data_IF_343680660261
#
_entry.id   IF_343680660261
#
_cell.length_a   1.000
_cell.length_b   1.000
_cell.length_c   1.000
_cell.angle_alpha   90.00
_cell.angle_beta   90.00
_cell.angle_gamma   90.00
#
_symmetry.space_group_name_H-M   'P 1'
#
loop_
_entity.id
_entity.type
_entity.pdbx_description
1 polymer ?
#
# COMPACT_ATOMS: atom_id res chain seq x y z
N UNK A 1 17.00 9.99 18.75
CA UNK A 1 15.85 9.53 19.10
C UNK A 1 16.44 8.27 18.74
N UNK A 2 16.34 7.15 19.71
CA UNK A 2 16.06 5.87 19.75
C UNK A 2 15.24 5.41 18.54
N UNK A 3 15.77 4.60 17.56
CA UNK A 3 15.20 4.02 16.61
C UNK A 3 14.77 2.76 16.69
N UNK A 4 13.56 2.91 16.75
CA UNK A 4 12.79 1.68 17.41
C UNK A 4 12.73 0.58 15.97
N UNK A 5 12.24 -1.10 16.27
CA UNK A 5 12.02 -2.13 15.61
C UNK A 5 10.26 -1.71 15.07
N UNK A 6 9.63 -0.68 16.35
CA UNK A 6 8.15 -1.41 15.67
C UNK A 6 7.69 -0.01 15.84
N UNK A 7 6.78 0.95 15.15
CA UNK A 7 6.13 2.08 15.54
C UNK A 7 3.97 1.75 15.76
N UNK A 8 3.36 2.11 16.31
CA UNK A 8 2.32 2.04 15.51
C UNK A 8 1.95 3.24 14.95
N UNK A 9 1.15 3.42 14.02
CA UNK A 9 0.93 4.17 13.33
C UNK A 9 0.55 5.76 13.64
N UNK A 10 -0.36 5.62 14.68
CA UNK A 10 0.00 6.95 15.26
C UNK A 10 1.29 7.69 15.80
N UNK A 11 2.41 6.81 16.25
CA UNK A 11 3.50 7.40 16.42
C UNK A 11 4.33 8.08 14.92
N UNK A 12 3.77 8.14 13.99
CA UNK A 12 4.69 8.44 12.77
C UNK A 12 4.26 9.39 12.06
N UNK A 13 5.61 10.01 11.45
CA UNK A 13 4.92 11.22 10.63
C UNK A 13 5.82 11.21 8.79
N UNK A 14 5.64 12.08 8.51
CA UNK A 14 6.49 11.68 7.12
C UNK A 14 8.25 11.72 7.46
N UNK A 15 8.50 12.16 8.89
CA UNK A 15 10.20 12.46 8.97
C UNK A 15 10.53 10.66 9.18
N UNK A 16 9.36 10.12 9.19
CA UNK A 16 10.15 8.67 9.32
C UNK A 16 9.65 7.52 8.27
N UNK A 17 9.67 8.46 6.92
CA UNK A 17 9.83 7.80 5.85
C UNK A 17 11.25 6.75 5.35
N UNK A 18 11.79 7.20 6.14
CA UNK A 18 13.45 6.17 5.57
C UNK A 18 13.59 4.87 6.58
N UNK A 19 12.89 4.95 7.37
CA UNK A 19 12.50 4.53 8.78
C UNK A 19 11.47 3.05 8.29
N UNK A 20 10.56 3.54 7.89
CA UNK A 20 8.77 2.67 7.94
C UNK A 20 8.45 2.62 6.55
N UNK A 21 9.16 3.59 5.62
CA UNK A 21 8.07 3.52 3.82
C UNK A 21 7.21 4.82 4.35
N UNK A 22 7.33 5.14 2.85
CA UNK A 22 6.20 6.27 2.59
C UNK A 22 4.95 5.84 3.01
N UNK A 23 4.22 4.78 2.86
CA UNK A 23 2.93 3.92 3.26
C UNK A 23 2.55 4.10 4.81
N UNK A 24 3.57 3.70 5.35
CA UNK A 24 3.60 3.83 6.69
C UNK A 24 3.67 5.16 7.26
N UNK A 25 4.16 6.09 6.52
CA UNK A 25 4.67 7.21 7.26
C UNK A 25 3.63 8.15 6.99
N UNK A 26 3.30 8.33 5.50
CA UNK A 26 2.01 8.77 5.21
C UNK A 26 0.74 8.40 6.24
N UNK A 27 0.29 7.00 6.39
CA UNK A 27 -1.25 7.10 7.31
C UNK A 27 -0.65 7.33 8.81
N UNK A 28 0.48 7.76 9.35
CA UNK A 28 0.72 8.71 10.71
C UNK A 28 0.52 10.00 10.39
N UNK A 29 0.48 10.68 8.93
CA UNK A 29 0.39 11.85 8.67
C UNK A 29 -0.99 11.91 8.58
N UNK A 30 -1.84 11.01 8.12
CA UNK A 30 -3.58 11.05 8.20
C UNK A 30 -3.89 11.07 9.46
N UNK A 31 -3.47 10.22 10.64
CA UNK A 31 -3.60 10.12 11.54
C UNK A 31 -3.78 10.99 12.37
N UNK A 32 -2.88 12.09 12.27
CA UNK A 32 -2.19 13.57 12.67
C UNK A 32 -3.16 14.66 12.45
N UNK A 33 -3.60 14.05 11.16
CA UNK A 33 -4.72 15.23 10.27
C UNK A 33 -5.70 15.00 11.16
N UNK A 34 -6.40 13.95 12.34
CA UNK A 34 -7.31 13.77 12.83
C UNK A 34 -8.33 12.64 11.64
N UNK A 35 -7.41 12.49 10.45
CA UNK A 35 -8.43 11.27 10.05
C UNK A 35 -8.86 10.02 10.26
N UNK A 36 -9.70 9.17 9.72
CA UNK A 36 -10.23 7.58 10.13
C UNK A 36 -9.13 6.78 9.23
N UNK A 37 -8.10 6.68 9.65
CA UNK A 37 -7.21 5.33 9.16
C UNK A 37 -7.05 4.17 10.19
N UNK A 38 -7.05 3.04 9.97
CA UNK A 38 -7.11 1.55 10.18
C UNK A 38 -5.99 1.62 11.29
N UNK A 39 -6.49 1.36 12.61
CA UNK A 39 -5.29 0.82 13.62
C UNK A 39 -4.44 -0.26 13.16
N UNK A 40 -2.81 0.05 13.23
CA UNK A 40 -2.06 -0.78 13.34
C UNK A 40 -0.58 -0.25 13.40
N UNK A 41 0.23 -1.08 13.47
CA UNK A 41 1.66 -0.99 13.63
C UNK A 41 2.61 -1.12 11.97
N UNK A 42 3.84 -0.63 12.24
CA UNK A 42 4.83 -1.02 11.52
C UNK A 42 6.10 -0.79 11.94
N UNK A 43 6.80 -2.37 11.26
CA UNK A 43 7.73 -2.79 11.25
C UNK A 43 9.04 -1.96 10.43
N UNK A 44 9.49 -1.20 10.90
CA UNK A 44 11.12 -0.46 10.54
C UNK A 44 12.28 -1.16 9.89
N UNK A 45 13.15 -0.82 9.33
CA UNK A 45 13.86 -1.39 8.59
C UNK A 45 15.15 -2.05 9.31
N UNK A 46 14.87 -1.42 10.76
CA UNK A 46 15.77 -1.95 11.11
C UNK A 46 15.15 -3.51 12.01
N UNK A 47 13.96 -3.71 11.93
CA UNK A 47 13.50 -5.03 12.14
C UNK A 47 13.90 -5.85 11.36
N UNK A 48 13.46 -5.30 9.78
CA UNK A 48 14.45 -6.48 8.49
C UNK A 48 16.08 -6.57 8.84
N UNK A 49 16.77 -5.58 9.15
CA UNK A 49 18.07 -5.45 9.45
C UNK A 49 18.19 -6.40 10.60
N UNK A 50 17.91 -6.50 11.70
CA UNK A 50 17.83 -7.65 12.61
C UNK A 50 17.61 -8.97 12.41
N UNK A 51 16.63 -9.24 11.72
CA UNK A 51 16.14 -10.45 11.49
C UNK A 51 17.39 -10.71 10.54
N UNK A 52 17.68 -10.10 9.26
CA UNK A 52 18.14 -10.78 8.16
C UNK A 52 20.05 -10.88 8.86
N UNK A 53 20.60 -10.35 9.73
CA UNK A 53 21.43 -10.01 10.34
C UNK A 53 21.76 -11.41 11.83
N UNK A 54 20.90 -11.37 12.35
CA UNK A 54 20.41 -12.69 13.67
C UNK A 54 20.51 -13.54 12.78
N UNK A 55 19.92 -14.24 12.13
CA UNK A 55 20.04 -15.06 10.84
C UNK A 55 20.69 -15.68 9.89
N UNK A 56 21.86 -14.67 10.12
CA UNK A 56 23.02 -15.04 8.71
C UNK A 56 22.45 -14.75 7.75
N UNK A 57 21.19 -14.25 6.91
CA UNK A 57 20.50 -14.71 5.87
C UNK A 57 21.09 -13.42 5.47
N UNK A 58 21.65 -11.87 5.77
CA UNK A 58 22.09 -11.28 4.96
C UNK A 58 23.67 -11.81 3.90
N UNK A 59 24.42 -12.32 4.58
CA UNK A 59 25.53 -13.26 4.08
C UNK A 59 25.56 -13.99 3.02
N UNK A 60 24.10 -14.95 3.32
CA UNK A 60 23.64 -16.11 2.13
C UNK A 60 23.19 -15.04 0.92
N UNK A 61 22.21 -14.24 1.23
CA UNK A 61 21.84 -13.59 -0.03
C UNK A 61 23.20 -12.59 -0.67
N UNK A 62 23.91 -12.57 -0.25
CA UNK A 62 25.28 -11.63 -0.81
C UNK A 62 25.88 -12.53 -1.71
N UNK A 63 25.90 -14.08 -1.04
CA UNK A 63 26.43 -15.30 -0.95
C UNK A 63 25.81 -15.59 -2.96
N UNK A 64 24.15 -15.93 -2.54
CA UNK A 64 23.52 -16.31 -3.78
C UNK A 64 23.74 -15.65 -5.20
N UNK A 65 23.85 -13.67 -4.78
CA UNK A 65 23.86 -13.38 -5.17
C UNK A 65 25.38 -12.88 -6.15
N UNK A 66 26.54 -13.34 -5.65
CA UNK A 66 27.51 -12.67 -6.18
C UNK A 66 27.96 -14.46 -7.20
N UNK A 67 27.22 -15.17 -6.78
CA UNK A 67 27.45 -16.36 -7.42
C UNK A 67 26.65 -16.23 -8.36
N UNK A 68 25.80 -15.86 -8.75
CA UNK A 68 25.20 -15.98 -10.41
C UNK A 68 25.90 -14.85 -11.17
N UNK A 69 26.59 -13.60 -10.00
CA UNK A 69 27.28 -12.39 -10.82
C UNK A 69 28.27 -13.01 -11.53
N UNK A 70 28.76 -14.13 -11.01
CA UNK A 70 30.60 -14.23 -11.01
C UNK A 70 30.58 -15.70 -11.85
N UNK A 71 29.29 -15.80 -12.12
CA UNK A 71 28.83 -17.11 -13.42
C UNK A 71 28.16 -16.09 -14.74
N UNK A 72 28.67 -15.23 -14.74
CA UNK A 72 28.51 -13.82 -15.93
C UNK A 72 26.95 -13.77 -16.02
N UNK A 73 26.00 -13.61 -15.38
CA UNK A 73 24.70 -13.54 -15.27
C UNK A 73 24.10 -11.91 -16.00
N UNK A 74 23.66 -12.39 -17.30
CA UNK A 74 23.14 -11.31 -18.20
C UNK A 74 21.72 -11.03 -17.48
N UNK A 75 21.46 -9.92 -17.27
CA UNK A 75 20.23 -9.25 -16.63
C UNK A 75 19.21 -9.07 -17.73
N UNK A 76 19.69 -8.86 -19.17
CA UNK A 76 18.69 -8.79 -20.00
C UNK A 76 18.76 -10.16 -20.85
N UNK A 77 19.30 -11.05 -20.43
CA UNK A 77 19.05 -12.62 -21.35
C UNK A 77 18.89 -13.77 -20.39
N UNK A 78 19.17 -13.81 -19.08
CA UNK A 78 19.10 -15.06 -18.26
C UNK A 78 17.78 -14.87 -17.14
N UNK A 79 16.75 -14.57 -17.84
CA UNK A 79 15.65 -14.40 -17.19
C UNK A 79 15.01 -15.73 -15.85
N UNK A 80 15.33 -16.70 -16.88
CA UNK A 80 14.87 -17.75 -16.19
C UNK A 80 16.09 -18.77 -15.47
N UNK A 81 17.45 -17.95 -15.02
CA UNK A 81 18.20 -17.49 -13.94
C UNK A 81 18.10 -16.94 -12.43
N UNK A 82 17.34 -15.44 -13.43
CA UNK A 82 16.69 -14.83 -12.06
C UNK A 82 15.50 -15.09 -11.56
N UNK A 83 14.79 -15.98 -12.21
CA UNK A 83 13.70 -16.17 -11.49
C UNK A 83 14.20 -17.31 -10.62
N UNK A 84 15.12 -18.25 -10.79
CA UNK A 84 15.82 -19.10 -10.27
C UNK A 84 16.87 -18.70 -8.89
N UNK A 85 17.23 -17.59 -9.20
CA UNK A 85 18.14 -16.32 -7.74
C UNK A 85 17.02 -16.21 -7.00
N UNK A 86 15.68 -15.16 -7.23
CA UNK A 86 14.82 -14.99 -6.87
C UNK A 86 14.04 -16.01 -5.87
N UNK A 87 13.96 -17.04 -6.57
CA UNK A 87 13.06 -18.16 -5.57
C UNK A 87 14.20 -18.86 -4.55
N UNK A 88 15.54 -18.56 -4.96
CA UNK A 88 16.18 -19.36 -4.02
C UNK A 88 16.20 -18.12 -2.61
N UNK A 89 16.67 -16.94 -2.79
CA UNK A 89 16.46 -15.69 -1.76
C UNK A 89 14.79 -15.88 -1.38
N UNK A 90 14.00 -15.79 -1.78
CA UNK A 90 13.04 -15.88 -1.34
C UNK A 90 12.64 -17.39 -0.25
N UNK A 91 12.82 -18.20 -0.54
CA UNK A 91 12.80 -19.38 -0.03
C UNK A 91 13.78 -19.51 1.26
N UNK A 92 14.81 -18.76 1.51
CA UNK A 92 15.54 -18.76 2.40
C UNK A 92 14.81 -18.10 3.29
N UNK A 93 14.46 -16.54 3.08
CA UNK A 93 13.87 -15.60 4.07
C UNK A 93 12.59 -16.09 4.41
N UNK A 94 11.47 -16.98 3.57
CA UNK A 94 10.29 -17.16 4.08
C UNK A 94 10.58 -18.09 4.75
N UNK A 95 11.52 -19.50 4.66
CA UNK A 95 11.82 -20.83 4.96
C UNK A 95 12.61 -20.20 6.81
N UNK A 96 13.18 -19.10 6.99
CA UNK A 96 14.05 -18.95 8.50
C UNK A 96 13.16 -18.47 9.53
N UNK A 97 13.26 -19.58 10.98
CA UNK A 97 12.16 -18.62 11.84
C UNK A 97 12.79 -17.38 12.33
N UNK A 98 11.63 -16.49 12.55
CA UNK A 98 11.60 -15.46 13.14
C UNK A 98 12.56 -15.81 14.79
N UNK A 99 13.38 -14.87 14.60
CA UNK A 99 14.37 -14.79 15.91
C UNK A 99 13.45 -14.09 17.18
N UNK A 100 13.07 -14.96 18.24
CA UNK A 100 12.17 -14.90 19.51
C UNK A 100 12.27 -13.57 20.06
N UNK A 101 13.47 -12.72 20.16
CA UNK A 101 13.61 -11.30 20.55
C UNK A 101 13.19 -10.47 19.64
N UNK A 102 12.55 -10.66 18.16
CA UNK A 102 12.21 -9.84 17.10
C UNK A 102 10.64 -10.25 17.20
N UNK A 103 10.11 -11.91 17.74
CA UNK A 103 8.90 -12.25 16.81
C UNK A 103 7.70 -11.62 18.48
N UNK A 104 8.58 -12.05 19.27
CA UNK A 104 7.96 -11.91 21.00
C UNK A 104 7.39 -10.41 20.33
N UNK A 105 8.07 -9.31 20.43
CA UNK A 105 7.48 -7.57 20.07
C UNK A 105 6.09 -7.86 19.40
N UNK A 106 6.67 -8.52 18.04
CA UNK A 106 5.52 -8.30 16.77
C UNK A 106 4.70 -9.28 17.18
N UNK A 107 4.48 -10.20 17.88
CA UNK A 107 2.76 -10.77 18.60
C UNK A 107 2.59 -10.47 19.47
N UNK A 108 3.09 -9.42 20.72
CA UNK A 108 2.48 -8.41 21.48
C UNK A 108 1.78 -7.20 21.06
N UNK A 109 2.41 -6.64 19.79
CA UNK A 109 1.79 -5.53 19.06
C UNK A 109 0.79 -6.40 18.38
N UNK A 110 0.12 -7.55 17.61
CA UNK A 110 -0.54 -7.99 17.24
C UNK A 110 -2.03 -8.57 18.57
N UNK A 111 -1.46 -8.97 19.53
CA UNK A 111 -2.55 -9.07 20.77
C UNK A 111 -2.94 -7.74 20.99
N UNK A 112 -2.15 -6.97 21.18
CA UNK A 112 -2.88 -5.51 21.37
C UNK A 112 -3.73 -5.06 20.77
N UNK A 113 -3.37 -4.99 19.33
CA UNK A 113 -4.55 -4.65 17.97
C UNK A 113 -5.40 -5.82 18.11
N UNK A 114 -5.92 -7.01 18.45
CA UNK A 114 -6.48 -7.70 18.37
C UNK A 114 -7.63 -7.25 19.81
N UNK A 115 -7.07 -7.42 21.04
CA UNK A 115 -7.66 -6.62 21.93
C UNK A 115 -8.63 -5.59 22.22
N UNK A 116 -7.68 -4.46 21.54
CA UNK A 116 -8.35 -3.43 20.78
C UNK A 116 -9.47 -3.16 20.01
N UNK A 117 -9.61 -4.35 19.31
CA UNK A 117 -10.82 -4.21 18.76
C UNK A 117 -11.84 -5.49 19.34
N UNK A 118 -11.59 -5.96 20.44
CA UNK A 118 -12.19 -6.91 21.26
C UNK A 118 -12.50 -8.41 19.71
N UNK A 119 -12.05 -8.81 19.65
CA UNK A 119 -11.89 -9.67 18.89
C UNK A 119 -10.73 -10.59 18.96
N UNK A 120 -10.73 -12.36 18.71
CA UNK A 120 -9.57 -12.86 19.10
C UNK A 120 -8.23 -12.84 18.29
N UNK A 121 -8.60 -12.73 16.82
CA UNK A 121 -7.90 -12.91 15.88
C UNK A 121 -8.26 -12.00 14.88
N UNK A 122 -7.73 -9.85 14.79
CA UNK A 122 -8.17 -9.51 14.25
C UNK A 122 -7.50 -10.00 12.74
N UNK A 123 -8.54 -9.84 11.74
CA UNK A 123 -7.67 -9.62 9.94
C UNK A 123 -6.43 -8.64 10.15
N UNK A 124 -5.60 -8.57 9.24
CA UNK A 124 -4.87 -7.59 8.67
C UNK A 124 -4.55 -7.79 7.41
N UNK A 125 -3.76 -6.40 7.02
CA UNK A 125 -3.53 -6.55 6.18
C UNK A 125 -1.42 -6.25 5.97
N UNK A 126 -1.02 -6.96 5.42
CA UNK A 126 0.31 -7.36 5.96
C UNK A 126 0.88 -6.52 4.68
N UNK A 127 1.82 -5.72 4.51
CA UNK A 127 1.88 -4.81 3.15
C UNK A 127 3.18 -4.35 3.39
N UNK A 128 4.23 -4.14 1.96
CA UNK A 128 5.20 -3.64 2.32
C UNK A 128 5.44 -2.10 1.97
N UNK A 129 6.13 -1.38 2.93
CA UNK A 129 6.27 -0.64 2.86
C UNK A 129 8.28 0.34 2.70
N UNK A 130 7.78 0.80 1.52
CA UNK A 130 9.38 1.11 1.09
C UNK A 130 9.79 2.66 1.11
N UNK A 131 10.71 3.41 1.54
CA UNK A 131 11.34 4.70 1.27
C UNK A 131 10.95 5.45 0.12
N UNK A 132 10.93 4.19 -1.02
CA UNK A 132 11.12 4.27 -2.52
C UNK A 132 10.12 3.91 -3.31
N UNK A 133 9.15 4.53 -3.42
CA UNK A 133 8.12 3.98 -4.36
C UNK A 133 8.25 2.96 -5.65
N UNK A 134 7.69 1.23 -5.59
CA UNK A 134 7.95 0.59 -6.33
C UNK A 134 6.53 0.03 -6.62
N UNK A 135 5.60 0.74 -7.80
CA UNK A 135 4.38 -0.02 -7.34
C UNK A 135 4.39 -1.59 -8.39
N UNK A 136 3.39 -2.11 -7.64
CA UNK A 136 3.08 -3.57 -8.28
C UNK A 136 4.38 -4.44 -8.31
N UNK A 137 5.83 -3.95 -7.05
CA UNK A 137 6.76 -4.84 -7.32
C UNK A 137 6.94 -6.08 -6.47
N UNK A 138 6.11 -5.58 -5.50
CA UNK A 138 6.15 -5.89 -4.01
C UNK A 138 4.51 -6.62 -3.84
N UNK A 139 4.47 -7.57 -3.16
CA UNK A 139 3.26 -7.96 -2.71
C UNK A 139 2.46 -7.47 -1.24
N UNK A 140 1.39 -7.87 -1.37
CA UNK A 140 0.36 -7.30 -0.40
C UNK A 140 -0.24 -8.48 0.19
N UNK A 141 -0.28 -9.14 1.39
CA UNK A 141 -1.27 -10.18 1.94
C UNK A 141 -2.55 -9.77 2.78
N UNK A 142 -3.28 -9.75 2.18
CA UNK A 142 -5.16 -9.44 2.83
C UNK A 142 -5.57 -10.50 3.22
N UNK A 143 -6.53 -10.59 4.98
CA UNK A 143 -6.89 -11.46 5.70
C UNK A 143 -6.16 -11.87 6.25
N UNK A 144 -5.18 -11.53 6.65
CA UNK A 144 -4.36 -12.74 7.41
C UNK A 144 -4.49 -12.35 8.65
N UNK A 145 -4.77 -13.80 9.59
CA UNK A 145 -4.83 -13.59 10.77
C UNK A 145 -4.07 -14.79 12.01
N UNK A 146 -4.10 -14.40 13.28
CA UNK A 146 -3.01 -15.44 13.86
C UNK A 146 -1.82 -14.84 14.03
N UNK A 147 -1.29 -15.30 15.30
CA UNK A 147 0.05 -14.67 15.41
C UNK A 147 1.31 -15.26 14.53
N UNK A 148 1.33 -16.35 14.22
CA UNK A 148 2.14 -17.08 13.25
C UNK A 148 1.38 -16.50 11.86
N UNK A 149 0.49 -16.57 11.78
CA UNK A 149 0.36 -16.08 10.42
C UNK A 149 0.76 -14.87 9.46
N UNK A 150 0.77 -14.02 11.42
CA UNK A 150 1.34 -12.60 11.22
C UNK A 150 3.00 -12.54 10.68
N UNK A 151 4.05 -13.24 11.81
CA UNK A 151 4.92 -13.53 11.60
C UNK A 151 5.30 -13.92 10.60
N UNK A 152 4.81 -15.04 9.55
CA UNK A 152 4.76 -15.79 8.53
C UNK A 152 5.00 -14.89 7.05
N UNK A 153 3.42 -14.12 7.33
CA UNK A 153 3.33 -13.05 6.08
C UNK A 153 4.29 -11.50 6.23
N UNK A 154 4.97 -11.19 7.32
CA UNK A 154 6.31 -10.19 7.95
C UNK A 154 7.01 -10.77 6.98
N UNK A 155 7.86 -12.24 7.06
CA UNK A 155 8.96 -12.69 6.07
C UNK A 155 8.26 -12.53 4.73
N UNK A 156 7.16 -13.09 4.62
CA UNK A 156 6.85 -12.97 2.50
C UNK A 156 6.95 -11.63 2.52
N UNK A 157 6.69 -10.86 2.94
CA UNK A 157 6.80 -9.35 2.68
C UNK A 157 8.02 -8.72 2.58
N UNK A 158 9.17 -9.09 3.35
CA UNK A 158 10.54 -9.06 2.58
C UNK A 158 11.23 -9.77 1.91
N UNK A 159 10.55 -11.13 1.85
CA UNK A 159 10.96 -11.86 0.68
C UNK A 159 10.29 -11.32 -0.78
N UNK A 160 9.37 -10.97 -0.77
CA UNK A 160 9.05 -9.78 -1.97
C UNK A 160 10.09 -8.77 -2.59
N UNK A 161 10.86 -7.99 -1.46
CA UNK A 161 11.27 -7.30 -1.87
C UNK A 161 12.81 -7.94 -3.30
N UNK A 162 12.71 -9.67 -2.71
CA UNK A 162 13.63 -10.47 -3.84
C UNK A 162 12.52 -10.75 -5.22
N UNK A 163 11.39 -10.12 -5.56
CA UNK A 163 10.99 -11.12 -6.65
C UNK A 163 11.49 -10.78 -8.05
N UNK A 164 11.95 -11.14 -8.53
CA UNK A 164 11.96 -11.15 -9.89
C UNK A 164 11.94 -9.05 -10.78
N UNK A 165 10.43 -9.26 -10.33
CA UNK A 165 10.28 -7.67 -10.87
C UNK A 165 10.99 -6.53 -9.97
N UNK A 166 10.69 -6.92 -8.82
CA UNK A 166 11.92 -5.94 -7.65
C UNK A 166 12.94 -6.27 -8.37
N UNK A 167 13.78 -7.28 -8.07
CA UNK A 167 15.14 -7.36 -8.67
C UNK A 167 16.00 -6.21 -9.95
N UNK A 168 14.52 -6.67 -11.19
CA UNK A 168 14.83 -5.99 -12.27
C UNK A 168 14.58 -4.67 -12.26
N UNK A 169 13.66 -3.80 -11.27
CA UNK A 169 13.34 -2.54 -10.62
C UNK A 169 15.34 -2.32 -10.70
N UNK A 170 15.36 -2.89 -9.23
CA UNK A 170 16.58 -2.00 -8.74
C UNK A 170 17.72 -1.97 -9.65
N UNK A 171 18.23 -3.45 -10.69
CA UNK A 171 19.27 -3.09 -11.27
C UNK A 171 19.02 -1.30 -12.59
N UNK A 172 17.78 -1.51 -12.89
CA UNK A 172 17.38 -0.65 -13.99
C UNK A 172 17.69 1.20 -12.86
N UNK A 173 17.53 0.80 -11.56
CA UNK A 173 17.75 1.90 -10.78
C UNK A 173 19.32 2.02 -10.24
N UNK A 174 20.33 1.11 -10.51
CA UNK A 174 20.87 1.19 -9.70
C UNK A 174 21.63 0.84 -8.34
N UNK A 175 20.53 0.37 -8.08
CA UNK A 175 20.35 0.12 -6.73
C UNK A 175 21.28 -1.18 -6.58
N UNK A 176 21.31 -1.37 -4.99
CA UNK A 176 22.15 -2.86 -4.47
C UNK A 176 20.84 -4.37 -4.98
N UNK A 177 21.38 -4.94 -5.28
CA UNK A 177 20.19 -6.55 -5.19
C UNK A 177 20.43 -6.95 -4.25
N UNK A 178 21.59 -7.39 -3.60
CA UNK A 178 22.04 -8.38 -2.42
C UNK A 178 21.41 -7.69 -0.88
N UNK A 179 20.48 -6.29 -1.00
CA UNK A 179 20.44 -5.74 0.22
C UNK A 179 18.90 -5.06 -0.34
N UNK A 180 17.88 -4.87 0.59
CA UNK A 180 16.72 -4.69 0.58
C UNK A 180 15.86 -4.25 1.63
N UNK A 181 16.25 -3.24 2.69
CA UNK A 181 15.40 -3.17 3.59
C UNK A 181 14.01 -2.22 3.05
N UNK A 182 13.28 -2.61 3.63
CA UNK A 182 11.97 -2.17 3.72
C UNK A 182 11.13 -2.52 4.87
N UNK A 183 10.53 -1.36 5.56
CA UNK A 183 9.38 -1.68 6.29
C UNK A 183 7.84 -2.38 6.06
N UNK A 184 7.55 -2.88 6.87
CA UNK A 184 6.41 -3.97 6.90
C UNK A 184 5.44 -2.83 7.73
N UNK A 185 4.05 -2.47 6.80
CA UNK A 185 2.68 -2.43 7.39
C UNK A 185 2.11 -3.43 7.64
N UNK A 186 1.29 -3.57 9.59
CA UNK A 186 -0.08 -4.50 9.75
C UNK A 186 -0.90 -3.52 10.36
N UNK A 187 -1.68 -3.59 9.19
CA UNK A 187 -3.13 -2.94 9.37
C UNK A 187 -4.55 -3.55 9.55
N UNK A 188 -4.99 -3.52 10.39
CA UNK A 188 -6.53 -4.01 10.56
C UNK A 188 -7.03 -3.92 9.46
N UNK A 189 -7.89 -4.52 8.63
CA UNK A 189 -8.65 -4.80 7.62
C UNK A 189 -10.66 -4.29 8.24
N UNK A 190 -10.89 -3.40 7.32
CA UNK A 190 -12.31 -2.89 7.47
C UNK A 190 -13.28 -3.74 6.67
N UNK A 191 -14.15 -3.76 7.62
CA UNK A 191 -15.32 -4.53 7.03
C UNK A 191 -16.04 -3.86 5.64
N UNK A 192 -15.43 -3.83 4.91
CA UNK A 192 -15.68 -2.69 3.55
C UNK A 192 -17.82 -3.39 2.91
N UNK A 193 -17.96 -1.86 3.14
CA UNK A 193 -19.16 -2.01 2.54
C UNK A 193 -18.88 -1.30 0.21
N UNK A 194 -17.87 -0.77 0.30
CA UNK A 194 -17.58 -0.45 -0.75
C UNK A 194 -16.05 0.21 -0.60
N UNK A 195 -15.45 -0.05 -1.61
CA UNK A 195 -14.10 0.79 -1.37
C UNK A 195 -13.54 1.05 -2.54
N UNK A 196 -12.13 2.21 -3.12
CA UNK A 196 -12.02 2.22 -3.91
C UNK A 196 -11.16 3.80 -4.00
N UNK A 197 -10.96 4.56 -4.87
CA UNK A 197 -9.37 5.07 -5.51
C UNK A 197 -9.78 7.06 -5.72
N UNK A 198 -8.87 7.67 -4.90
CA UNK A 198 -9.36 9.16 -5.41
C UNK A 198 -8.57 9.62 -6.37
N UNK A 199 -8.47 10.40 -7.06
CA UNK A 199 -6.96 11.70 -7.56
C UNK A 199 -7.89 12.67 -7.38
N UNK A 200 -7.19 13.78 -6.80
CA UNK A 200 -7.50 15.28 -6.99
C UNK A 200 -7.11 15.58 -7.96
N UNK A 201 -6.67 15.45 -8.65
CA UNK A 201 -7.02 15.64 -10.47
C UNK A 201 -7.34 14.70 -11.36
N UNK A 202 -7.70 15.27 -12.14
CA UNK A 202 -8.14 14.57 -13.51
C UNK A 202 -6.52 14.26 -14.32
N UNK A 203 -5.97 13.28 -13.99
CA UNK A 203 -4.79 13.07 -14.69
C UNK A 203 -4.84 12.94 -15.99
N UNK A 204 -5.65 12.77 -17.05
CA UNK A 204 -5.38 12.49 -18.52
C UNK A 204 -5.04 14.27 -19.04
N UNK A 205 -5.83 14.97 -18.37
CA UNK A 205 -5.67 16.78 -18.91
C UNK A 205 -4.53 17.78 -17.96
N UNK A 206 -4.08 17.30 -16.21
CA UNK A 206 -3.97 18.33 -15.28
C UNK A 206 -4.84 19.02 -14.78
N UNK A 207 -6.31 18.56 -14.80
CA UNK A 207 -7.05 19.53 -14.20
C UNK A 207 -7.08 19.39 -12.54
N UNK A 208 -6.49 20.63 -11.95
CA UNK A 208 -6.59 20.71 -10.58
C UNK A 208 -7.75 20.92 -9.73
N UNK A 209 -8.82 21.52 -10.98
CA UNK A 209 -10.09 21.79 -10.18
C UNK A 209 -10.97 20.84 -9.79
N UNK A 210 -10.67 19.74 -10.11
CA UNK A 210 -11.64 18.63 -9.90
C UNK A 210 -11.03 17.25 -9.58
N UNK A 211 -11.86 16.60 -8.75
CA UNK A 211 -11.37 15.30 -8.55
C UNK A 211 -12.16 13.76 -9.46
N UNK A 212 -11.36 12.95 -9.34
CA UNK A 212 -12.35 11.30 -9.94
C UNK A 212 -11.59 10.76 -8.52
N UNK A 213 -13.52 9.99 -8.29
CA UNK A 213 -13.70 8.78 -7.11
C UNK A 213 -14.15 7.77 -8.24
N UNK A 214 -13.29 7.01 -7.43
CA UNK A 214 -13.77 5.27 -8.46
C UNK A 214 -13.92 4.51 -7.23
N UNK A 215 -15.32 3.37 -7.41
CA UNK A 215 -15.31 2.09 -6.55
C UNK A 215 -15.82 1.27 -6.60
N UNK A 216 -15.87 0.01 -6.22
CA UNK A 216 -16.52 -0.81 -6.33
C UNK A 216 -16.90 -1.33 -4.66
N UNK A 217 -18.15 -2.49 -5.01
CA UNK A 217 -18.37 -3.29 -4.10
C UNK A 217 -17.16 -4.03 -3.44
N UNK A 218 -17.68 -4.17 -2.03
CA UNK A 218 -15.94 -4.68 -1.04
C UNK A 218 -14.78 -4.60 -0.61
N UNK A 219 -13.86 -5.12 -0.89
CA UNK A 219 -12.24 -4.53 -0.92
C UNK A 219 -12.09 -3.70 -2.68
N UNK A 220 -11.20 -2.83 -1.94
CA UNK A 220 -10.63 -2.19 -3.53
C UNK A 220 -9.22 -2.91 -4.07
N UNK A 221 -9.32 -4.11 -4.05
CA UNK A 221 -7.89 -4.66 -5.25
C UNK A 221 -8.82 -4.40 -6.48
N UNK A 222 -10.29 -5.16 -6.72
CA UNK A 222 -10.49 -5.16 -7.88
C UNK A 222 -10.86 -3.89 -8.33
N UNK A 223 -10.77 -2.36 -7.58
CA UNK A 223 -10.74 -1.26 -8.33
C UNK A 223 -9.16 -0.97 -8.86
N UNK A 224 -7.93 -1.47 -8.17
CA UNK A 224 -6.96 -1.31 -8.34
C UNK A 224 -6.25 -1.95 -8.90
N UNK A 225 -6.55 -3.15 -9.64
CA UNK A 225 -6.03 -4.25 -10.61
C UNK A 225 -6.32 -3.92 -11.60
N UNK A 226 -7.84 -2.57 -11.97
CA UNK A 226 -8.33 -2.70 -13.43
C UNK A 226 -9.06 -3.72 -14.20
N UNK A 227 -9.40 -4.80 -12.95
CA UNK A 227 -10.10 -5.91 -13.41
C UNK A 227 -11.96 -5.91 -13.57
N UNK A 228 -12.20 -4.71 -13.08
CA UNK A 228 -13.56 -4.47 -13.47
C UNK A 228 -13.70 -3.09 -13.70
N UNK A 229 -14.84 -2.58 -14.50
CA UNK A 229 -15.38 -1.38 -15.02
C UNK A 229 -16.11 -1.07 -13.46
N UNK A 230 -15.40 0.29 -12.58
CA UNK A 230 -15.67 0.64 -11.52
C UNK A 230 -16.88 1.78 -12.01
N UNK A 231 -17.93 1.93 -10.57
CA UNK A 231 -18.68 3.21 -10.41
C UNK A 231 -17.07 4.47 -10.53
N UNK A 232 -17.54 5.52 -11.65
CA UNK A 232 -16.75 6.93 -11.83
C UNK A 232 -17.27 8.17 -11.79
N UNK A 233 -16.93 9.11 -11.01
CA UNK A 233 -17.30 10.03 -10.51
C UNK A 233 -16.71 11.01 -10.82
N UNK A 234 -16.77 12.68 -11.28
CA UNK A 234 -16.07 13.97 -11.40
C UNK A 234 -16.86 14.85 -10.31
N UNK A 235 -15.76 15.40 -9.63
CA UNK A 235 -16.26 16.05 -8.88
C UNK A 235 -15.35 17.44 -8.93
N UNK A 236 -16.60 18.66 -9.18
CA UNK A 236 -15.74 20.13 -8.53
C UNK A 236 -15.39 19.89 -7.46
N UNK A 237 -14.21 20.68 -6.73
CA UNK A 237 -13.54 20.40 -5.59
C UNK A 237 -13.76 21.75 -4.80
N UNK A 238 -14.52 23.33 -5.22
CA UNK A 238 -14.76 24.69 -4.88
C UNK A 238 -16.23 23.96 -4.78
N UNK A 239 -16.80 23.98 -5.69
CA UNK A 239 -18.21 24.28 -5.53
C UNK A 239 -19.25 22.62 -4.86
N UNK A 240 -18.47 21.32 -4.75
CA UNK A 240 -18.21 20.00 -3.85
C UNK A 240 -19.60 19.69 -4.92
N UNK A 241 -19.81 20.01 -5.83
CA UNK A 241 -20.70 19.64 -7.10
C UNK A 241 -19.74 18.38 -7.95
N UNK A 242 -21.06 17.02 -8.23
CA UNK A 242 -21.12 15.79 -8.55
C UNK A 242 -21.18 16.31 -10.26
N UNK A 243 -20.14 16.75 -11.14
CA UNK A 243 -20.32 17.37 -12.61
C UNK A 243 -21.11 16.00 -13.19
N UNK A 244 -19.90 14.72 -12.85
CA UNK A 244 -20.51 13.63 -14.23
C UNK A 244 -20.59 12.42 -12.93
N UNK A 245 -21.22 11.49 -13.54
CA UNK A 245 -21.13 9.54 -13.06
C UNK A 245 -21.04 9.20 -14.28
N UNK A 246 -20.51 7.95 -13.94
CA UNK A 246 -20.52 6.81 -14.60
C UNK A 246 -20.67 5.51 -14.19
N UNK A 247 -21.99 4.90 -13.97
CA UNK A 247 -22.21 3.46 -13.00
C UNK A 247 -21.57 2.31 -13.52
N UNK A 248 -20.66 1.71 -13.76
CA UNK A 248 -20.16 0.36 -14.29
C UNK A 248 -21.20 -0.78 -13.50
N UNK A 249 -20.91 -1.58 -14.76
CA UNK A 249 -21.44 -2.96 -14.43
C UNK A 249 -20.22 -3.53 -13.89
N UNK A 250 -20.99 -3.66 -12.72
CA UNK A 250 -19.97 -4.54 -11.40
C UNK A 250 -20.33 -5.71 -11.43
N UNK A 251 -19.63 -6.52 -12.04
CA UNK A 251 -20.18 -8.55 -12.16
C UNK A 251 -19.43 -9.01 -10.88
N UNK A 252 -18.89 -8.24 -10.26
CA UNK A 252 -17.60 -9.02 -9.36
C UNK A 252 -17.19 -8.48 -8.12
N UNK A 253 -16.96 -8.53 -6.91
CA UNK A 253 -16.13 -7.54 -5.87
C UNK A 253 -15.38 -8.98 -5.33
N UNK A 254 -14.45 -8.43 -4.49
CA UNK A 254 -13.37 -9.14 -3.62
C UNK A 254 -14.05 -8.91 -2.62
N UNK A 255 -14.03 -10.03 -1.55
CA UNK A 255 -14.44 -9.77 0.31
C UNK A 255 -13.94 -10.83 0.76
N UNK A 256 -13.62 -10.98 1.96
CA UNK A 256 -12.93 -11.86 2.65
C UNK A 256 -13.34 -13.54 2.38
N UNK A 257 -11.89 -14.43 2.45
CA UNK A 257 -11.86 -15.67 2.42
C UNK A 257 -12.27 -16.10 3.83
N UNK A 258 -11.67 -17.25 3.59
CA UNK A 258 -11.72 -18.20 5.17
C UNK A 258 -10.32 -17.91 5.23
N UNK A 259 -9.53 -17.90 4.44
CA UNK A 259 -7.69 -16.91 4.14
C UNK A 259 -7.58 -16.49 3.48
N UNK A 260 -7.01 -15.51 3.45
CA UNK A 260 -6.88 -14.43 2.14
C UNK A 260 -8.07 -13.70 1.51
N UNK A 261 -8.40 -13.03 0.49
CA UNK A 261 -9.09 -12.80 0.26
C UNK A 261 -10.27 -13.95 -1.11
N UNK A 262 -11.28 -13.56 -1.80
CA UNK A 262 -12.21 -14.13 -2.57
C UNK A 262 -12.86 -13.18 -3.23
N UNK A 263 -12.87 -13.51 -4.70
CA UNK A 263 -13.40 -13.28 -5.85
C UNK A 263 -14.90 -13.78 -5.89
N UNK A 264 -15.96 -13.11 -5.85
CA UNK A 264 -17.56 -13.39 -5.85
C UNK A 264 -18.31 -12.36 -6.49
N UNK A 265 -19.60 -13.31 -7.13
CA UNK A 265 -20.11 -12.33 -7.92
C UNK A 265 -21.22 -11.33 -7.20
N UNK A 266 -21.44 -9.97 -7.64
CA UNK A 266 -21.78 -8.95 -7.21
C UNK A 266 -23.75 -9.14 -7.42
N UNK A 267 -24.64 -9.60 -6.34
CA UNK A 267 -25.81 -9.38 -6.71
C UNK A 267 -26.40 -9.02 -7.86
N UNK A 268 -27.13 -9.57 -8.16
CA UNK A 268 -27.67 -8.70 -9.86
C UNK A 268 -28.38 -7.35 -9.77
N UNK A 269 -29.40 -7.09 -8.53
CA UNK A 269 -29.54 -6.29 -8.10
C UNK A 269 -28.55 -5.00 -7.69
N UNK A 270 -27.44 -5.40 -7.65
CA UNK A 270 -26.67 -4.38 -7.35
C UNK A 270 -25.46 -3.86 -8.23
N UNK A 271 -25.23 -5.00 -9.39
CA UNK A 271 -24.44 -4.60 -10.55
C UNK A 271 -24.48 -3.67 -11.28
N UNK A 272 -25.45 -2.85 -11.20
CA UNK A 272 -26.03 -1.87 -11.96
C UNK A 272 -26.15 -0.36 -10.71
N UNK A 273 -26.30 -1.03 -9.64
CA UNK A 273 -26.41 -0.26 -8.68
C UNK A 273 -25.32 1.07 -8.17
N UNK A 274 -25.40 2.33 -8.15
CA UNK A 274 -24.23 2.90 -7.30
C UNK A 274 -23.77 2.75 -5.72
N UNK A 275 -22.37 1.83 -6.06
CA UNK A 275 -21.79 1.33 -4.90
C UNK A 275 -21.39 2.59 -3.33
N UNK A 276 -21.21 3.94 -3.92
CA UNK A 276 -20.92 4.65 -2.84
C UNK A 276 -21.85 5.94 -2.66
N UNK A 277 -22.31 6.39 -1.64
CA UNK A 277 -23.90 7.18 -2.07
C UNK A 277 -23.07 8.65 -2.44
N UNK A 278 -23.81 9.29 -2.45
CA UNK A 278 -23.53 10.83 -2.75
C UNK A 278 -22.90 12.11 -1.31
N UNK A 279 -23.34 11.51 -0.26
CA UNK A 279 -22.56 12.23 0.86
C UNK A 279 -21.58 11.86 1.22
N UNK A 280 -21.47 10.10 0.79
CA UNK A 280 -20.15 9.94 0.74
C UNK A 280 -19.18 10.17 -0.29
N UNK A 281 -19.42 10.34 -1.46
CA UNK A 281 -18.45 10.73 -2.47
C UNK A 281 -17.98 12.29 -2.38
N UNK A 282 -19.27 13.01 -1.53
CA UNK A 282 -19.04 14.48 -1.35
C UNK A 282 -17.83 14.71 -0.40
N UNK A 283 -18.27 13.52 0.75
CA UNK A 283 -17.20 13.68 2.24
C UNK A 283 -15.97 13.35 1.66
N UNK A 284 -15.60 11.89 0.76
CA UNK A 284 -14.27 11.67 0.34
C UNK A 284 -13.81 13.00 -0.16
N UNK A 285 -14.08 13.30 -0.96
CA UNK A 285 -13.78 14.91 -1.88
C UNK A 285 -12.92 15.66 -0.85
N UNK A 286 -14.07 16.07 0.20
CA UNK A 286 -13.81 17.00 1.08
C UNK A 286 -12.68 16.87 2.23
N UNK A 287 -12.63 15.67 2.26
CA UNK A 287 -11.17 14.91 2.93
C UNK A 287 -10.23 15.32 2.07
N UNK A 288 -10.06 14.65 1.08
CA UNK A 288 -9.27 14.17 0.08
C UNK A 288 -8.65 15.72 -0.34
N UNK A 289 -9.01 16.56 -0.70
CA UNK A 289 -8.81 18.26 -0.74
C UNK A 289 -8.15 18.81 0.64
N UNK A 290 -8.53 18.46 1.68
CA UNK A 290 -8.27 18.75 2.88
C UNK A 290 -6.47 17.92 2.76
N UNK A 291 -6.30 16.73 2.68
CA UNK A 291 -5.18 16.00 1.99
C UNK A 291 -4.37 17.15 1.11
N UNK A 292 -5.08 16.99 0.14
CA UNK A 292 -3.84 18.06 -0.92
C UNK A 292 -3.51 19.05 -0.39
N UNK A 293 -4.31 20.06 0.37
CA UNK A 293 -4.01 21.28 0.82
C UNK A 293 -3.12 21.04 1.82
N UNK A 294 -2.93 19.71 2.45
CA UNK A 294 -1.78 19.64 3.89
C UNK A 294 -0.66 19.21 3.07
N UNK A 295 -0.65 18.63 2.06
CA UNK A 295 0.67 17.81 1.30
C UNK A 295 1.43 18.64 0.04
N UNK A 296 0.59 19.96 -0.11
CA UNK A 296 0.44 20.89 -1.13
C UNK A 296 0.57 20.21 -2.60
N UNK A 297 0.75 19.44 -2.75
CA UNK A 297 0.49 18.44 -3.41
C UNK A 297 -0.92 17.80 -3.92
N UNK A 298 -1.65 17.33 -6.01
CA UNK A 298 -2.62 16.45 -5.34
C UNK A 298 -2.35 14.97 -4.91
N UNK A 299 -3.38 14.43 -4.86
CA UNK A 299 -3.18 13.13 -4.05
C UNK A 299 -3.96 12.09 -4.97
N UNK A 300 -3.42 10.66 -4.55
CA UNK A 300 -3.57 9.50 -5.24
C UNK A 300 -4.42 8.90 -3.55
N UNK A 301 -5.30 8.47 -3.17
CA UNK A 301 -5.77 8.04 -1.97
C UNK A 301 -7.10 6.77 -2.46
N UNK A 302 -6.71 5.53 -1.51
CA UNK A 302 -7.69 4.64 -1.22
C UNK A 302 -8.27 4.92 -0.06
N UNK A 303 -9.64 4.82 -0.12
CA UNK A 303 -10.44 4.99 0.77
C UNK A 303 -11.60 3.64 0.89
N UNK A 304 -11.74 3.40 2.30
CA UNK A 304 -13.18 2.29 2.06
C UNK A 304 -14.26 2.86 3.19
N UNK A 305 -15.31 2.46 2.65
CA UNK A 305 -16.66 2.63 3.42
C UNK A 305 -16.67 1.48 4.31
N UNK A 306 -16.57 1.81 5.54
CA UNK A 306 -17.10 0.34 6.57
C UNK A 306 -18.68 -0.06 6.79
N UNK A 307 -19.17 -1.14 6.41
CA UNK A 307 -20.34 -1.01 6.46
C UNK A 307 -21.20 -1.53 8.34
N UNK A 308 -20.17 -1.41 9.06
CA UNK A 308 -20.36 -1.41 10.46
C UNK A 308 -20.90 0.10 11.39
N UNK A 309 -20.30 0.86 10.65
CA UNK A 309 -20.24 2.24 11.28
C UNK A 309 -21.44 3.12 9.86
N UNK A 310 -22.21 4.40 10.70
CA UNK A 310 -22.70 5.29 10.21
C UNK A 310 -22.18 6.55 9.75
N UNK A 311 -22.41 6.92 8.15
CA UNK A 311 -22.26 8.20 7.84
C UNK A 311 -22.17 9.44 9.08
N UNK A 312 -21.11 10.25 9.62
CA UNK A 312 -19.83 10.17 8.43
C UNK A 312 -18.81 9.58 8.85
N UNK A 313 -18.80 8.51 10.03
CA UNK A 313 -17.66 8.05 10.83
C UNK A 313 -17.32 6.08 10.04
N UNK A 314 -18.02 6.53 8.71
CA UNK A 314 -17.82 4.89 8.20
C UNK A 314 -16.74 5.23 7.16
N UNK A 315 -16.23 6.49 7.09
CA UNK A 315 -15.21 6.89 6.14
C UNK A 315 -13.71 6.16 6.39
N UNK A 316 -13.18 5.52 5.84
CA UNK A 316 -11.41 5.07 6.36
C UNK A 316 -10.87 5.37 5.17
N UNK A 317 -9.46 5.74 5.41
CA UNK A 317 -8.26 5.89 4.62
C UNK A 317 -7.49 5.35 4.84
N UNK A 318 -7.01 3.80 3.88
CA UNK A 318 -6.03 3.17 3.42
C UNK A 318 -4.51 3.24 3.14
N UNK A 319 -4.71 4.29 2.22
CA UNK A 319 -3.44 4.75 1.78
C UNK A 319 -3.50 6.02 1.19
N UNK A 320 -2.48 6.92 1.47
CA UNK A 320 -2.07 8.30 0.15
C UNK A 320 -0.52 8.31 -0.16
N UNK A 321 -0.83 8.73 -1.08
CA UNK A 321 0.53 9.26 -1.80
C UNK A 321 0.37 10.58 -3.13
N UNK A 322 0.91 11.11 -3.53
CA UNK A 322 0.74 12.20 -4.55
C UNK A 322 0.65 11.33 -6.02
N UNK A 323 -0.53 12.20 -6.43
CA UNK A 323 -1.34 11.90 -7.92
C UNK A 323 0.18 11.98 -8.77
N UNK A 324 0.01 11.05 -9.67
CA UNK A 324 0.97 11.41 -10.65
C UNK A 324 -0.02 11.48 -12.18
N UNK A 325 0.39 12.34 -12.78
CA UNK A 325 -0.52 13.03 -14.06
C UNK A 325 0.75 13.83 -14.98
N UNK A 326 0.34 13.95 -16.01
CA UNK A 326 0.91 14.84 -16.93
C UNK A 326 -0.01 16.00 -17.23
N UNK A 327 0.57 17.06 -17.23
CA UNK A 327 -0.31 18.38 -17.39
C UNK A 327 0.45 19.05 -18.83
N UNK A 328 -0.47 19.03 -19.29
CA UNK A 328 -0.81 19.16 -20.65
C UNK A 328 -0.44 20.89 -20.94
N UNK A 329 0.97 21.26 -21.06
CA UNK A 329 1.57 22.70 -21.10
C UNK A 329 1.30 22.51 -22.82
N UNK A 330 0.88 24.00 -23.66
CA UNK A 330 0.65 23.87 -24.83
C UNK A 330 2.17 23.36 -25.80
N UNK A 331 2.53 22.67 -26.15
CA UNK A 331 3.63 22.08 -26.69
C UNK A 331 4.50 21.33 -26.41
N UNK A 332 3.97 20.28 -24.84
CA UNK A 332 5.09 20.15 -24.36
C UNK A 332 4.69 18.43 -23.22
N UNK A 333 4.52 17.43 -23.67
CA UNK A 333 4.42 16.84 -22.13
C UNK A 333 5.36 16.94 -21.05
N UNK A 334 5.30 17.15 -20.57
CA UNK A 334 6.26 16.62 -18.77
C UNK A 334 5.46 16.46 -17.91
N UNK A 335 6.41 15.15 -17.31
CA UNK A 335 5.60 14.72 -16.31
C UNK A 335 6.02 15.43 -14.94
N UNK A 336 4.84 15.95 -14.81
CA UNK A 336 5.10 17.23 -13.39
C UNK A 336 5.59 16.44 -12.03
N UNK A 337 5.50 15.05 -11.74
CA UNK A 337 6.25 14.60 -10.69
C UNK A 337 7.51 15.16 -10.24
N UNK A 338 8.23 14.53 -11.54
CA UNK A 338 9.87 14.75 -11.65
C UNK A 338 10.09 16.24 -11.09
N UNK A 339 9.81 17.28 -11.99
CA UNK A 339 9.86 18.65 -11.38
C UNK A 339 9.70 19.00 -9.67
N UNK A 340 8.54 18.81 -9.66
CA UNK A 340 8.40 18.73 -8.16
C UNK A 340 9.11 17.82 -6.82
N UNK A 341 9.78 16.63 -7.23
CA UNK A 341 10.55 15.84 -6.79
C UNK A 341 12.13 16.57 -6.68
N UNK A 342 12.15 17.32 -7.57
CA UNK A 342 13.60 17.93 -7.86
C UNK A 342 13.89 19.40 -7.70
N UNK A 343 12.75 19.93 -6.70
CA UNK A 343 12.20 21.37 -6.87
C UNK A 343 12.58 21.11 -4.87
N UNK A 344 11.68 19.92 -4.67
CA UNK A 344 11.73 19.63 -2.54
C UNK A 344 13.47 19.20 -1.96
N UNK A 345 14.36 18.41 -3.35
CA UNK A 345 15.74 18.11 -3.19
C UNK A 345 16.38 19.35 -3.05
N UNK A 346 16.35 19.89 -3.51
CA UNK A 346 17.07 21.28 -3.54
C UNK A 346 16.45 22.57 -2.57
N UNK A 347 16.13 21.77 -1.52
CA UNK A 347 16.46 22.59 -0.54
C UNK A 347 17.15 21.84 1.07
#
# INVERSE_FOLDING_TARGET
MEVKEIYWLKELSKDYNDLVGKKCANLGELTKLGLKVPYGFALSVKAYEHFMTATGLKEEVERIVEKERGAGLDMDKDVDRMIEMSGRIRAAIEGTPMPPDLAGPIVECYRRLSKEMQVGDVACAVRSSGAVSMPGQMETYLNVKGEEGILDHVKKVWGSAFTTRAIVFRINNNMPISWAPIGVAVIMMIEAKSAGVILTVLPNIGDTERAIVEGNFGLGESVVSGEITPDSFVIHKKEMAIESRSIGQKTKMVIYGDTGTTVCEVPGTLQGAQCVEDREILEIVRIAKQVEDYFGAPQDMEWVVDKRFSFPENIFWVQARWAKFTKKEAGKDQEYVIDLMLQLFRK
#
